data_IF_875991961434
#
_entry.id   IF_875991961434
#
_cell.length_a   1.000
_cell.length_b   1.000
_cell.length_c   1.000
_cell.angle_alpha   90.00
_cell.angle_beta   90.00
_cell.angle_gamma   90.00
#
_symmetry.space_group_name_H-M   'P 1'
#
loop_
_entity.id
_entity.type
_entity.pdbx_description
1 polymer ?
#
# COMPACT_ATOMS: atom_id res chain seq x y z
N UNK A 1 -1.04 18.47 -11.86
CA UNK A 1 -0.93 16.87 -11.41
C UNK A 1 -1.70 16.88 -11.15
N UNK A 2 -2.69 15.65 -12.20
CA UNK A 2 -4.25 15.52 -11.68
C UNK A 2 -4.32 13.82 -11.26
N UNK A 3 -4.83 13.93 -9.84
CA UNK A 3 -5.10 12.34 -9.64
C UNK A 3 -6.09 11.34 -9.96
N UNK A 4 -5.92 10.87 -11.14
CA UNK A 4 -7.14 10.11 -11.87
C UNK A 4 -7.83 9.39 -10.95
N UNK A 5 -8.91 8.95 -10.47
CA UNK A 5 -9.96 8.35 -9.93
C UNK A 5 -10.11 7.25 -10.61
N UNK A 6 -9.94 5.81 -9.55
CA UNK A 6 -10.71 4.61 -10.03
C UNK A 6 -11.34 4.12 -8.52
N UNK A 7 -12.58 5.50 -8.49
CA UNK A 7 -14.02 5.24 -7.28
C UNK A 7 -13.60 4.90 -6.15
N UNK A 8 -12.51 6.29 -5.25
CA UNK A 8 -13.03 6.50 -4.12
C UNK A 8 -14.31 7.89 -4.07
N UNK A 9 -15.40 6.77 -4.19
CA UNK A 9 -16.60 7.47 -3.65
C UNK A 9 -16.63 8.55 -2.68
N UNK A 10 -17.30 9.94 -3.05
CA UNK A 10 -17.48 11.16 -2.76
C UNK A 10 -18.11 10.93 -0.94
N UNK A 11 -17.22 11.13 -0.13
CA UNK A 11 -17.78 11.13 1.31
C UNK A 11 -16.67 11.86 2.13
N UNK A 12 -17.03 13.31 2.60
CA UNK A 12 -16.03 13.76 3.69
C UNK A 12 -15.21 12.97 4.51
N UNK A 13 -13.99 13.27 4.86
CA UNK A 13 -12.94 12.67 5.52
C UNK A 13 -13.26 10.88 5.99
N UNK A 14 -13.02 10.51 4.98
CA UNK A 14 -12.98 8.68 4.94
C UNK A 14 -11.79 8.31 5.78
N UNK A 15 -12.16 7.98 7.09
CA UNK A 15 -11.20 6.95 8.04
C UNK A 15 -10.80 5.96 7.49
N UNK A 16 -9.66 5.74 7.25
CA UNK A 16 -9.11 4.16 6.44
C UNK A 16 -7.87 3.60 7.59
N UNK A 17 -8.29 2.56 7.34
CA UNK A 17 -7.02 1.57 8.22
C UNK A 17 -6.12 0.99 7.60
N UNK A 18 -4.65 1.83 7.30
CA UNK A 18 -4.13 1.19 6.26
C UNK A 18 -2.30 1.26 7.07
N UNK A 19 -1.71 0.15 6.16
CA UNK A 19 -0.24 0.54 6.14
C UNK A 19 0.66 1.60 5.50
N UNK A 20 1.47 2.04 6.50
CA UNK A 20 2.51 2.78 5.63
C UNK A 20 3.39 2.70 4.88
N UNK A 21 3.66 3.08 3.84
CA UNK A 21 4.76 2.09 2.94
C UNK A 21 5.78 3.25 2.67
N UNK A 22 6.77 3.47 3.15
CA UNK A 22 8.19 4.10 3.15
C UNK A 22 8.85 3.99 2.35
N UNK A 23 9.42 4.85 1.59
CA UNK A 23 10.22 5.78 0.22
C UNK A 23 11.17 4.15 0.47
N UNK A 24 11.87 4.49 1.46
CA UNK A 24 13.15 3.22 1.92
C UNK A 24 12.69 1.97 1.80
N UNK A 25 11.42 1.78 2.12
CA UNK A 25 11.03 0.19 2.60
C UNK A 25 10.24 -0.15 0.84
N UNK A 26 10.09 0.57 0.34
CA UNK A 26 9.34 0.60 -1.43
C UNK A 26 10.79 0.44 -2.80
N UNK A 27 11.72 1.19 -2.14
CA UNK A 27 12.83 1.27 -2.94
C UNK A 27 14.06 -0.49 -2.61
N UNK A 28 13.79 -0.76 -0.87
CA UNK A 28 14.18 -1.89 -0.58
C UNK A 28 13.47 -3.15 -1.35
N UNK A 29 12.52 -3.08 -1.38
CA UNK A 29 11.06 -4.37 -1.49
C UNK A 29 11.18 -4.35 -3.06
N UNK A 30 11.30 -2.99 -3.78
CA UNK A 30 11.22 -3.08 -5.27
C UNK A 30 13.01 -3.83 -5.86
N UNK A 31 13.99 -3.66 -5.22
CA UNK A 31 15.43 -4.06 -5.40
C UNK A 31 15.52 -5.51 -5.26
N UNK A 32 14.48 -5.96 -4.04
CA UNK A 32 14.48 -7.59 -4.26
C UNK A 32 13.61 -8.01 -5.23
N UNK A 33 12.79 -7.52 -5.55
CA UNK A 33 11.46 -8.47 -6.76
C UNK A 33 12.01 -8.12 -8.05
N UNK A 34 12.70 -6.89 -8.33
CA UNK A 34 13.19 -6.63 -9.40
C UNK A 34 14.24 -5.67 -9.59
N UNK A 35 15.52 -6.00 -9.02
CA UNK A 35 16.60 -5.08 -8.93
C UNK A 35 17.11 -4.31 -10.44
N UNK A 36 17.17 -3.05 -10.66
CA UNK A 36 17.54 -1.93 -11.94
C UNK A 36 19.08 -2.30 -12.01
N UNK A 37 19.11 -2.72 -13.06
CA UNK A 37 20.63 -2.99 -13.57
C UNK A 37 21.28 -1.71 -13.59
N UNK A 38 22.84 -1.86 -12.94
CA UNK A 38 23.78 -0.75 -12.17
C UNK A 38 24.00 -0.04 -14.13
N UNK A 39 23.92 -0.33 -15.24
CA UNK A 39 24.26 0.03 -16.24
C UNK A 39 23.11 0.74 -16.93
N UNK A 40 22.15 1.01 -16.28
CA UNK A 40 21.07 1.44 -16.65
C UNK A 40 21.23 3.00 -15.96
N UNK A 41 21.32 3.48 -17.25
CA UNK A 41 21.89 5.42 -17.21
C UNK A 41 21.27 5.84 -17.92
N UNK A 42 20.26 5.95 -18.71
CA UNK A 42 19.17 6.59 -19.11
C UNK A 42 17.95 7.01 -18.39
N UNK A 43 17.96 8.29 -18.15
CA UNK A 43 16.85 8.68 -17.10
C UNK A 43 15.45 7.76 -17.57
N UNK A 44 15.15 8.08 -18.60
CA UNK A 44 13.55 8.02 -19.43
C UNK A 44 13.57 6.29 -18.92
N UNK A 45 14.51 5.01 -19.19
CA UNK A 45 14.43 3.98 -18.47
C UNK A 45 14.47 3.77 -17.06
N UNK A 46 15.25 4.86 -16.79
CA UNK A 46 15.40 4.51 -15.16
C UNK A 46 13.39 4.94 -14.20
N UNK A 47 13.15 5.76 -14.87
CA UNK A 47 11.91 6.01 -14.60
C UNK A 47 10.95 5.24 -15.51
N UNK A 48 11.20 4.21 -15.92
CA UNK A 48 10.02 3.28 -16.54
C UNK A 48 10.10 2.11 -15.39
N UNK A 49 11.76 1.64 -15.54
CA UNK A 49 11.83 0.45 -14.38
C UNK A 49 11.30 0.63 -12.82
N UNK A 50 11.93 1.98 -12.49
CA UNK A 50 11.70 2.61 -11.13
C UNK A 50 9.64 2.21 -11.02
N UNK A 51 8.96 2.94 -12.41
CA UNK A 51 7.43 2.63 -12.31
C UNK A 51 6.99 1.21 -12.01
N UNK A 52 7.72 0.26 -13.18
CA UNK A 52 7.66 -1.12 -13.35
C UNK A 52 7.94 -1.88 -12.22
N UNK A 53 9.02 -1.70 -10.53
CA UNK A 53 8.76 -1.98 -9.99
C UNK A 53 7.79 -1.44 -8.97
N UNK A 54 7.52 -0.04 -9.14
CA UNK A 54 6.82 0.25 -7.76
C UNK A 54 4.98 -0.59 -8.81
N UNK A 55 4.60 -0.80 -9.59
CA UNK A 55 3.69 -1.83 -9.80
C UNK A 55 3.55 -3.29 -9.04
N UNK A 56 5.12 -3.48 -9.31
CA UNK A 56 5.44 -5.15 -8.54
C UNK A 56 5.19 -5.44 -7.21
N UNK A 57 5.81 -4.18 -6.52
CA UNK A 57 5.58 -3.81 -5.13
C UNK A 57 3.85 -4.03 -4.86
N UNK A 58 3.25 -3.25 -5.65
CA UNK A 58 1.59 -3.28 -5.19
C UNK A 58 1.06 -4.27 -5.52
N UNK A 59 1.35 -4.95 -6.88
CA UNK A 59 0.69 -6.22 -6.76
C UNK A 59 1.22 -7.40 -6.00
N UNK A 60 2.39 -7.54 -5.36
CA UNK A 60 3.07 -8.21 -4.36
C UNK A 60 2.19 -7.34 -2.89
N UNK A 61 2.00 -6.52 -2.64
CA UNK A 61 1.01 -6.41 -1.42
C UNK A 61 -0.25 -6.82 -1.18
N UNK A 62 -0.41 -6.58 -2.48
CA UNK A 62 -2.38 -7.01 -2.91
C UNK A 62 -2.66 -8.63 -2.91
N UNK A 63 -1.31 -8.95 -3.09
CA UNK A 63 -1.70 -11.04 -3.27
C UNK A 63 -1.66 -11.34 -1.99
N UNK A 64 -0.58 -10.68 -0.95
CA UNK A 64 -0.28 -10.98 0.28
C UNK A 64 -1.43 -10.88 1.58
N UNK A 65 -2.27 -9.65 0.91
CA UNK A 65 -3.24 -9.42 1.37
C UNK A 65 -4.83 -10.73 1.26
N UNK A 66 -4.81 -10.85 0.27
CA UNK A 66 -5.59 -11.95 -0.54
C UNK A 66 -5.44 -13.31 0.05
N UNK A 67 -3.85 -13.64 0.21
CA UNK A 67 -3.55 -15.09 0.98
C UNK A 67 -4.13 -14.74 2.09
N UNK A 68 -3.65 -13.99 2.90
CA UNK A 68 -4.11 -13.93 4.51
C UNK A 68 -5.28 -14.17 5.10
N UNK A 69 -5.70 -13.04 3.87
CA UNK A 69 -7.45 -12.68 4.18
C UNK A 69 -8.18 -12.53 2.95
N UNK A 70 -8.53 -14.16 2.63
CA UNK A 70 -9.36 -14.00 1.21
C UNK A 70 -10.56 -13.65 0.95
N UNK A 71 -11.10 -13.99 2.18
CA UNK A 71 -12.75 -13.75 2.31
C UNK A 71 -12.89 -12.15 2.20
N UNK A 72 -11.80 -10.97 1.95
CA UNK A 72 -12.15 -9.85 2.07
C UNK A 72 -10.78 -9.42 1.89
N UNK A 73 -10.59 -8.00 1.35
CA UNK A 73 -11.50 -6.82 0.94
C UNK A 73 -11.16 -5.96 -0.29
N UNK A 74 -12.10 -4.65 -0.56
CA UNK A 74 -11.81 -4.13 -1.29
C UNK A 74 -10.06 -3.55 -1.22
N UNK A 75 -9.23 -3.66 -1.67
CA UNK A 75 -7.50 -3.25 -1.33
C UNK A 75 -7.69 -1.83 -2.13
N UNK A 76 -7.02 -0.79 -1.51
CA UNK A 76 -6.61 0.64 -2.27
C UNK A 76 -5.52 0.98 -1.96
N UNK A 77 -4.76 1.17 -2.77
CA UNK A 77 -3.29 2.16 -2.78
C UNK A 77 -3.79 3.67 -3.07
N UNK A 78 -3.13 4.14 -1.51
CA UNK A 78 -3.41 5.66 -1.75
C UNK A 78 -2.38 6.85 -1.51
N UNK A 79 -1.97 7.95 -1.61
CA UNK A 79 -1.10 8.62 -1.45
C UNK A 79 -1.99 9.18 0.19
N UNK A 80 -0.72 9.66 1.02
CA UNK A 80 -1.01 10.65 2.25
C UNK A 80 -0.53 11.74 1.96
N UNK A 81 -1.05 12.81 2.16
CA UNK A 81 -0.94 13.90 1.80
C UNK A 81 -0.71 15.09 2.77
N UNK A 82 -0.48 14.25 4.09
CA UNK A 82 -0.57 14.85 5.46
C UNK A 82 0.68 15.11 6.06
N UNK A 83 1.81 13.88 5.46
CA UNK A 83 2.54 13.16 6.46
C UNK A 83 3.80 12.87 5.21
N UNK A 84 4.61 12.31 5.90
CA UNK A 84 6.17 11.74 5.94
C UNK A 84 5.97 10.22 4.88
N UNK A 85 4.76 9.76 4.98
CA UNK A 85 4.26 8.61 3.91
C UNK A 85 3.52 9.29 3.33
N UNK A 86 4.41 8.86 1.85
CA UNK A 86 3.87 8.89 0.22
C UNK A 86 3.06 8.03 -0.15
N UNK A 87 3.00 7.14 0.41
CA UNK A 87 1.93 6.15 0.15
C UNK A 87 1.42 5.20 1.10
N UNK A 88 0.24 4.95 1.13
CA UNK A 88 -0.56 3.87 2.39
C UNK A 88 -0.96 3.03 1.45
N UNK A 89 -0.96 1.66 1.89
CA UNK A 89 -1.84 0.53 1.46
C UNK A 89 -3.33 0.61 2.49
N UNK A 90 -4.40 1.09 2.13
CA UNK A 90 -5.60 0.98 2.89
C UNK A 90 -6.13 -0.24 2.38
N UNK A 91 -6.57 -0.82 3.62
CA UNK A 91 -7.68 -2.21 3.53
C UNK A 91 -9.16 -1.38 4.35
N UNK A 92 -9.75 -0.82 2.77
CA UNK A 92 -11.53 -0.10 2.88
C UNK A 92 -12.20 -0.84 3.08
N UNK A 93 -13.28 -1.15 3.74
CA UNK A 93 -14.38 -1.46 3.59
C UNK A 93 -15.23 -0.74 3.99
N UNK A 94 -16.53 -0.35 3.38
CA UNK A 94 -17.63 0.57 3.46
C UNK A 94 -17.60 1.29 4.41
N UNK A 95 -17.47 2.44 4.54
CA UNK A 95 -16.89 3.89 5.49
C UNK A 95 -18.26 4.04 6.61
N UNK A 96 -18.60 3.32 6.84
CA UNK A 96 -19.61 3.16 8.61
C UNK A 96 -19.39 3.33 9.57
N UNK A 97 -19.20 4.05 10.44
CA UNK A 97 -18.87 3.95 11.75
C UNK A 97 -19.55 2.89 12.76
N UNK A 98 -19.38 1.39 12.23
CA UNK A 98 -20.31 0.47 13.01
C UNK A 98 -19.03 -0.76 12.44
N UNK A 99 -17.58 -0.70 12.10
CA UNK A 99 -16.39 -1.33 12.98
C UNK A 99 -16.62 -2.55 12.34
N UNK A 100 -16.95 -3.19 11.22
CA UNK A 100 -16.97 -5.05 11.46
C UNK A 100 -16.31 -5.15 9.85
N UNK A 101 -15.37 -4.42 9.78
CA UNK A 101 -14.41 -4.97 8.12
C UNK A 101 -12.84 -4.39 8.86
N UNK A 102 -11.87 -4.60 9.71
CA UNK A 102 -10.81 -4.38 9.46
C UNK A 102 -10.69 -5.78 10.00
N UNK A 103 -9.64 -6.58 9.31
CA UNK A 103 -8.77 -7.62 9.94
C UNK A 103 -9.05 -7.72 11.77
N UNK A 104 -8.90 -8.95 12.52
CA UNK A 104 -9.29 -8.75 14.10
C UNK A 104 -8.16 -9.84 14.09
N UNK A 105 -7.10 -9.58 15.91
CA UNK A 105 -7.07 -10.94 15.91
C UNK A 105 -5.97 -11.11 15.19
N UNK A 106 -5.83 -12.19 15.67
CA UNK A 106 -4.92 -13.29 14.19
C UNK A 106 -4.74 -12.99 12.88
N UNK A 107 -5.74 -12.22 12.20
CA UNK A 107 -5.72 -12.28 10.60
C UNK A 107 -4.80 -11.06 10.60
N UNK A 108 -5.11 -10.00 11.52
CA UNK A 108 -3.99 -8.87 11.32
C UNK A 108 -2.47 -8.87 11.89
N UNK A 109 -2.68 -9.89 12.98
CA UNK A 109 -1.34 -10.42 13.25
C UNK A 109 -0.38 -11.15 12.36
N UNK A 110 -1.07 -12.09 11.47
CA UNK A 110 -0.71 -12.38 10.01
C UNK A 110 0.05 -11.35 9.13
N UNK A 111 -1.04 -10.38 8.66
CA UNK A 111 -0.75 -9.32 7.83
C UNK A 111 0.38 -8.25 8.27
N UNK A 112 0.53 -7.95 9.76
CA UNK A 112 1.65 -7.31 10.16
C UNK A 112 2.60 -8.17 10.25
N UNK A 113 2.91 -9.43 10.10
CA UNK A 113 4.11 -10.16 9.87
C UNK A 113 4.29 -10.13 8.94
N UNK A 114 3.69 -10.87 7.57
CA UNK A 114 4.14 -10.35 6.42
C UNK A 114 4.96 -9.44 5.70
N UNK A 115 3.82 -7.87 6.04
CA UNK A 115 4.11 -6.59 5.59
C UNK A 115 5.81 -6.35 6.49
N UNK A 116 6.28 -7.06 7.21
CA UNK A 116 7.10 -6.46 8.55
C UNK A 116 8.36 -7.50 7.48
N UNK A 117 7.82 -9.00 6.94
CA UNK A 117 8.84 -9.66 6.13
C UNK A 117 9.16 -8.92 4.83
N UNK A 118 8.26 -8.29 4.20
CA UNK A 118 8.59 -7.86 2.90
C UNK A 118 9.51 -6.11 3.28
N UNK A 119 9.41 -5.93 4.86
CA UNK A 119 10.63 -5.10 4.63
C UNK A 119 9.32 -3.65 5.12
N UNK A 120 7.88 -4.04 5.21
CA UNK A 120 7.38 -2.65 5.72
C UNK A 120 6.82 -2.96 7.24
N UNK A 121 7.96 -2.18 8.32
CA UNK A 121 8.19 -2.50 9.56
C UNK A 121 6.76 -1.62 10.40
N UNK A 122 6.44 -0.94 9.68
CA UNK A 122 5.54 0.12 10.16
C UNK A 122 3.97 -0.59 10.86
N UNK A 123 3.68 -0.51 11.48
CA UNK A 123 2.60 -0.56 12.22
C UNK A 123 1.29 0.19 11.30
N UNK A 124 0.19 -0.64 11.06
CA UNK A 124 -1.16 -0.02 10.79
C UNK A 124 -1.30 0.78 11.52
N UNK A 125 -2.34 1.86 10.51
CA UNK A 125 -2.90 2.77 11.68
C UNK A 125 -3.91 3.15 11.03
N UNK A 126 -4.85 4.10 11.78
CA UNK A 126 -5.94 5.23 10.88
C UNK A 126 -5.76 6.53 10.53
N UNK A 127 -6.14 6.27 9.05
CA UNK A 127 -5.90 7.52 8.66
C UNK A 127 -6.72 8.22 7.94
N UNK A 128 -7.02 9.38 7.99
CA UNK A 128 -7.73 10.52 7.22
C UNK A 128 -7.56 10.40 5.76
N UNK A 129 -7.99 10.47 4.98
CA UNK A 129 -7.95 10.77 3.35
C UNK A 129 -8.99 11.99 3.46
N UNK A 130 -8.14 13.09 2.98
CA UNK A 130 -8.53 14.56 2.34
C UNK A 130 -9.11 14.76 1.66
#
# INVERSE_FOLDING_TARGET
>A
MEITYRQASRTRGSLVYAFPLHEDSLARCGERLHPIPPDLTDPEDLQEARSFQAELIFDRVIDICHEIWPDRPDIQIGLDTNGKHHLLLALIASTKRNDRIIPQGKTLENLINAMVAEGFEQKPRWFTLA
#
